data_IF_338927125069
#
_entry.id   IF_338927125069
#
_cell.length_a   1.000
_cell.length_b   1.000
_cell.length_c   1.000
_cell.angle_alpha   90.00
_cell.angle_beta   90.00
_cell.angle_gamma   90.00
#
_symmetry.space_group_name_H-M   'P 1'
#
loop_
_entity.id
_entity.type
_entity.pdbx_description
1 polymer ?
#
# COMPACT_ATOMS: atom_id res chain seq x y z
N UNK A 1 -12.14 27.25 13.06
CA UNK A 1 -10.83 26.99 12.71
C UNK A 1 -10.22 26.81 10.82
N UNK A 2 -9.44 27.82 11.13
CA UNK A 2 -8.59 27.87 10.12
C UNK A 2 -7.62 26.99 9.56
N UNK A 3 -7.74 25.73 8.70
CA UNK A 3 -7.59 25.24 8.33
C UNK A 3 -6.01 25.49 6.89
N UNK A 4 -5.16 25.66 6.61
CA UNK A 4 -4.21 25.54 5.79
C UNK A 4 -4.74 25.47 4.73
N UNK A 5 -4.41 26.03 3.24
CA UNK A 5 -4.86 25.40 2.26
C UNK A 5 -4.20 24.28 1.98
N UNK A 6 -5.58 23.60 1.16
CA UNK A 6 -4.54 22.03 0.87
C UNK A 6 -3.46 22.24 -0.28
N UNK A 7 -2.26 21.37 0.21
CA UNK A 7 -1.79 21.30 -0.80
C UNK A 7 -1.61 20.24 -1.80
N UNK A 8 -1.10 20.54 -3.02
CA UNK A 8 -0.94 19.39 -4.32
C UNK A 8 -0.64 18.53 -4.54
N UNK A 9 -1.25 17.35 -4.29
CA UNK A 9 -0.39 15.76 -4.04
C UNK A 9 1.17 16.07 -4.77
N UNK A 10 0.70 16.72 -6.14
CA UNK A 10 2.34 16.67 -7.00
C UNK A 10 3.71 17.18 -6.07
N UNK A 11 3.27 18.47 -5.18
CA UNK A 11 4.29 18.77 -4.28
C UNK A 11 4.73 17.83 -2.96
N UNK A 12 3.54 17.13 -2.87
CA UNK A 12 3.81 15.95 -1.29
C UNK A 12 5.11 15.31 -1.42
N UNK A 13 5.97 14.92 -0.33
CA UNK A 13 6.68 14.26 -0.68
C UNK A 13 6.34 12.45 -0.77
N UNK A 14 7.56 11.96 -1.63
CA UNK A 14 7.15 10.20 -1.33
C UNK A 14 6.47 9.86 0.12
N UNK A 15 7.51 10.23 1.21
CA UNK A 15 7.03 9.91 2.40
C UNK A 15 5.61 9.77 3.13
N UNK A 16 5.48 11.33 2.37
CA UNK A 16 3.91 11.58 2.77
C UNK A 16 2.93 11.02 2.61
N UNK A 17 3.07 10.74 1.00
CA UNK A 17 2.05 10.05 0.49
C UNK A 17 2.20 8.96 0.92
N UNK A 18 3.14 8.25 1.17
CA UNK A 18 3.33 6.59 1.59
C UNK A 18 2.26 6.39 3.08
N UNK A 19 2.57 7.19 4.02
CA UNK A 19 2.06 7.41 5.37
C UNK A 19 0.78 7.64 5.11
N UNK A 20 -0.07 8.35 3.71
CA UNK A 20 -1.45 8.11 3.80
C UNK A 20 -1.64 6.66 3.19
N UNK A 21 -0.97 6.43 2.01
CA UNK A 21 -1.05 4.87 1.42
C UNK A 21 -0.96 3.68 2.80
N UNK A 22 0.34 3.98 3.41
CA UNK A 22 -0.24 2.85 4.78
C UNK A 22 -1.67 2.96 5.06
N UNK A 23 -2.18 4.05 4.95
CA UNK A 23 -3.18 3.36 6.31
C UNK A 23 -4.88 3.08 4.71
N UNK A 24 -4.63 3.36 3.69
CA UNK A 24 -5.28 3.34 2.23
C UNK A 24 -5.33 1.43 2.62
N UNK A 25 -4.04 0.89 2.32
CA UNK A 25 -3.78 -0.81 2.20
C UNK A 25 -4.87 -1.57 3.35
N UNK A 26 -4.47 -0.59 4.48
CA UNK A 26 -4.44 -1.18 6.09
C UNK A 26 -6.15 -1.44 6.15
N UNK A 27 -6.74 -0.31 5.99
CA UNK A 27 -8.12 -0.01 5.64
C UNK A 27 -9.14 -1.06 5.40
N UNK A 28 -8.66 -1.38 3.44
CA UNK A 28 -9.03 -2.16 2.67
C UNK A 28 -8.96 -3.60 2.83
N UNK A 29 -7.61 -3.27 3.45
CA UNK A 29 -7.57 -5.44 4.23
C UNK A 29 -8.59 -5.65 5.37
N UNK A 30 -8.38 -4.87 6.44
CA UNK A 30 -9.31 -5.07 7.50
C UNK A 30 -10.54 -5.17 7.44
N UNK A 31 -11.64 -3.77 6.40
CA UNK A 31 -12.87 -3.75 6.11
C UNK A 31 -13.33 -5.51 5.17
N UNK A 32 -11.54 -5.75 4.02
CA UNK A 32 -12.43 -6.99 3.60
C UNK A 32 -12.05 -8.69 4.71
N UNK A 33 -11.72 -8.27 5.66
CA UNK A 33 -11.78 -9.49 6.69
C UNK A 33 -12.86 -9.62 7.37
N UNK A 34 -13.01 -8.53 8.17
CA UNK A 34 -14.53 -7.84 8.81
C UNK A 34 -15.43 -8.32 7.99
N UNK A 35 -15.86 -8.01 6.80
CA UNK A 35 -16.85 -8.68 5.95
C UNK A 35 -16.98 -9.82 5.54
N UNK A 36 -15.82 -10.86 5.42
CA UNK A 36 -15.84 -11.80 4.93
C UNK A 36 -15.61 -13.40 6.08
N UNK A 37 -15.20 -12.93 7.27
CA UNK A 37 -15.04 -13.51 8.57
C UNK A 37 -14.95 -13.17 9.77
N UNK A 38 -15.74 -14.36 10.28
CA UNK A 38 -16.00 -14.37 11.87
C UNK A 38 -15.00 -14.67 13.07
N UNK A 39 -14.08 -13.56 13.24
CA UNK A 39 -12.64 -14.05 13.46
C UNK A 39 -12.48 -13.17 15.29
N UNK A 40 -11.83 -13.42 15.89
CA UNK A 40 -11.40 -12.40 17.06
C UNK A 40 -10.38 -11.62 16.45
N UNK A 41 -10.47 -10.45 17.34
CA UNK A 41 -9.35 -9.32 16.91
C UNK A 41 -7.89 -9.93 16.92
N UNK A 42 -7.78 -10.78 17.73
CA UNK A 42 -6.46 -11.22 17.38
C UNK A 42 -5.99 -12.01 15.96
N UNK A 43 -6.67 -13.23 15.92
CA UNK A 43 -7.07 -13.74 14.52
C UNK A 43 -7.13 -12.45 13.37
N UNK A 44 -7.85 -11.92 13.53
CA UNK A 44 -8.11 -10.97 12.10
C UNK A 44 -6.67 -9.95 12.19
N UNK A 45 -6.12 -9.70 13.12
CA UNK A 45 -4.77 -8.95 13.27
C UNK A 45 -3.52 -10.27 12.65
N UNK A 46 -3.71 -11.42 12.70
CA UNK A 46 -3.17 -11.95 12.02
C UNK A 46 -2.74 -12.62 10.88
N UNK A 47 -4.57 -12.63 10.41
CA UNK A 47 -4.47 -12.42 8.69
C UNK A 47 -4.34 -11.44 8.34
N UNK A 48 -4.35 -9.87 8.98
CA UNK A 48 -4.12 -8.82 8.42
C UNK A 48 -2.69 -8.59 7.34
N UNK A 49 -1.80 -9.05 8.64
CA UNK A 49 -0.43 -9.28 8.41
C UNK A 49 0.12 -9.80 7.26
N UNK A 50 -0.70 -11.05 6.91
CA UNK A 50 -0.27 -11.38 5.58
C UNK A 50 -0.29 -10.51 4.53
N UNK A 51 -1.04 -9.70 4.43
CA UNK A 51 -1.02 -8.62 3.32
C UNK A 51 -0.19 -7.27 3.56
N UNK A 52 -0.55 -6.93 4.62
CA UNK A 52 0.23 -5.79 4.92
C UNK A 52 1.94 -5.26 5.35
N UNK A 53 2.18 -6.49 5.59
CA UNK A 53 3.92 -6.96 5.72
C UNK A 53 4.49 -6.21 4.66
N UNK A 54 5.52 -5.68 5.26
CA UNK A 54 6.41 -5.42 4.05
C UNK A 54 6.94 -6.40 2.77
N UNK A 55 7.28 -7.71 3.42
CA UNK A 55 7.28 -8.61 2.28
C UNK A 55 6.24 -8.42 1.43
N UNK A 56 4.94 -8.72 2.30
CA UNK A 56 3.54 -9.32 1.58
C UNK A 56 3.20 -7.91 0.55
N UNK A 57 3.48 -6.76 0.92
CA UNK A 57 3.35 -5.97 -0.31
C UNK A 57 4.20 -6.20 -1.37
N UNK A 58 5.79 -6.36 -1.26
CA UNK A 58 6.33 -6.82 -2.03
C UNK A 58 5.99 -7.44 -3.33
N UNK A 59 5.26 -8.69 -2.48
CA UNK A 59 4.93 -10.12 -3.55
C UNK A 59 3.81 -8.93 -4.70
N UNK A 60 2.83 -8.54 -3.47
CA UNK A 60 1.59 -7.61 -3.95
C UNK A 60 2.03 -7.13 -4.71
N UNK A 61 3.05 -6.21 -5.00
CA UNK A 61 3.57 -4.70 -5.72
C UNK A 61 3.70 -5.74 -7.24
N UNK A 62 4.44 -6.84 -7.56
CA UNK A 62 5.20 -7.28 -8.36
C UNK A 62 3.78 -7.90 -8.95
N UNK A 63 3.03 -8.14 -8.70
CA UNK A 63 1.85 -9.07 -9.44
C UNK A 63 1.22 -7.74 -10.20
N UNK A 64 1.01 -6.64 -9.33
CA UNK A 64 -0.16 -5.32 -9.99
C UNK A 64 1.24 -4.61 -10.86
N UNK A 65 2.27 -4.64 -10.55
CA UNK A 65 3.14 -3.56 -11.57
C UNK A 65 3.07 -3.53 -13.22
N UNK A 66 2.72 -4.94 -13.91
CA UNK A 66 2.22 -5.13 -15.07
C UNK A 66 1.24 -4.42 -15.19
N UNK A 67 0.16 -3.97 -13.94
CA UNK A 67 -1.26 -3.27 -14.44
C UNK A 67 -0.93 -1.44 -14.54
N UNK A 68 0.00 -1.14 -14.13
CA UNK A 68 0.35 0.55 -13.69
C UNK A 68 0.68 1.60 -14.78
N UNK A 69 -0.13 2.65 -14.84
CA UNK A 69 0.18 3.48 -15.92
C UNK A 69 1.60 4.30 -15.94
N UNK A 70 1.90 4.62 -16.88
CA UNK A 70 3.30 5.14 -16.66
C UNK A 70 3.40 6.01 -15.12
N UNK A 71 2.46 7.01 -15.61
CA UNK A 71 2.28 7.88 -13.94
C UNK A 71 2.32 7.42 -12.48
N UNK A 72 1.45 5.91 -12.87
CA UNK A 72 1.51 4.97 -11.65
C UNK A 72 2.92 4.52 -11.21
N UNK A 73 3.63 3.81 -12.13
CA UNK A 73 4.86 3.18 -12.68
C UNK A 73 5.85 4.38 -11.96
N UNK A 74 5.74 6.05 -12.34
CA UNK A 74 6.72 6.67 -11.85
C UNK A 74 6.50 6.85 -10.39
N UNK A 75 5.57 7.03 -9.71
CA UNK A 75 4.88 7.07 -8.63
C UNK A 75 5.73 6.35 -7.15
N UNK A 76 5.21 4.93 -7.90
CA UNK A 76 5.73 3.68 -7.07
C UNK A 76 7.64 3.99 -7.47
N UNK A 77 8.27 4.34 -7.74
CA UNK A 77 9.68 4.40 -8.49
C UNK A 77 10.19 5.33 -7.36
N UNK A 78 9.53 6.52 -7.24
CA UNK A 78 9.88 7.65 -6.89
C UNK A 78 9.94 7.07 -4.94
N UNK A 79 8.76 6.63 -4.76
CA UNK A 79 8.72 5.95 -3.49
C UNK A 79 9.58 5.40 -2.92
N UNK A 80 9.79 4.05 -3.80
CA UNK A 80 11.02 3.21 -3.70
C UNK A 80 12.29 3.85 -3.31
N UNK A 81 12.76 4.68 -4.23
CA UNK A 81 13.93 5.57 -4.17
C UNK A 81 14.20 6.27 -2.97
N UNK A 82 13.02 6.92 -2.59
CA UNK A 82 12.89 7.91 -1.06
C UNK A 82 12.80 7.19 -0.28
N UNK A 83 12.63 6.00 0.22
CA UNK A 83 13.01 4.88 1.02
C UNK A 83 13.90 4.71 2.10
N UNK A 84 14.24 5.10 3.25
CA UNK A 84 15.07 4.67 3.80
C UNK A 84 15.55 3.56 4.53
N UNK A 85 16.04 2.49 3.70
CA UNK A 85 15.96 1.07 4.14
C UNK A 85 16.76 1.24 5.69
N UNK A 86 16.20 0.95 6.70
CA UNK A 86 16.61 0.70 7.99
C UNK A 86 16.27 -0.55 7.89
N UNK A 87 17.12 -1.28 9.02
CA UNK A 87 16.78 -2.38 9.05
C UNK A 87 15.19 -3.08 9.94
N UNK A 88 14.81 -3.87 8.69
CA UNK A 88 13.81 -3.97 9.26
C UNK A 88 13.59 -5.64 10.09
N UNK A 89 13.33 -5.72 10.96
CA UNK A 89 13.28 -7.24 11.57
C UNK A 89 13.15 -8.12 10.59
N UNK A 90 12.25 -8.13 9.72
CA UNK A 90 11.15 -9.19 9.10
C UNK A 90 11.24 -8.97 8.17
N UNK A 91 12.10 -8.17 6.98
CA UNK A 91 12.51 -7.56 5.54
C UNK A 91 13.42 -7.37 5.25
N UNK A 92 14.12 -7.56 3.64
CA UNK A 92 14.73 -7.07 3.37
C UNK A 92 14.99 -5.28 2.76
N UNK A 93 16.16 -5.28 2.46
CA UNK A 93 15.86 -3.80 2.05
C UNK A 93 14.94 -3.56 1.11
N UNK A 94 15.38 -4.59 0.21
CA UNK A 94 14.26 -4.51 -1.08
C UNK A 94 13.01 -4.61 -0.87
N UNK A 95 12.36 -5.73 0.08
CA UNK A 95 11.24 -5.66 0.30
C UNK A 95 10.78 -4.44 0.79
N UNK A 96 11.43 -3.79 2.34
CA UNK A 96 10.85 -2.60 2.78
C UNK A 96 10.70 -1.50 1.40
N UNK A 97 11.46 -1.42 0.69
CA UNK A 97 11.80 0.18 -0.15
C UNK A 97 10.61 -0.18 -1.24
N UNK A 98 10.34 -1.87 -1.42
CA UNK A 98 9.10 -2.15 -2.56
C UNK A 98 7.84 -1.57 -1.73
N UNK A 99 7.19 -1.99 -0.79
CA UNK A 99 6.11 -1.68 0.31
C UNK A 99 5.95 0.27 0.37
N UNK A 100 6.95 0.48 0.98
CA UNK A 100 7.08 2.05 0.38
C UNK A 100 6.59 2.47 -0.77
N UNK A 101 7.49 2.26 -1.70
CA UNK A 101 6.94 2.34 -3.12
C UNK A 101 5.07 2.26 -3.45
N UNK A 102 5.26 1.11 -2.96
CA UNK A 102 3.72 0.72 -2.97
C UNK A 102 2.43 1.26 -2.15
N UNK A 103 3.15 2.01 -1.29
CA UNK A 103 2.42 2.81 -0.17
C UNK A 103 2.24 4.26 -0.67
N UNK A 104 3.02 4.85 -1.21
CA UNK A 104 3.51 5.81 -2.11
C UNK A 104 2.07 5.81 -2.98
N UNK A 105 1.96 4.74 -3.88
CA UNK A 105 1.66 4.78 -4.91
C UNK A 105 0.14 4.90 -4.49
N UNK A 106 -0.55 4.03 -3.63
CA UNK A 106 -2.11 4.15 -2.75
C UNK A 106 -2.42 5.16 -2.17
N UNK A 107 -1.37 5.91 -1.57
CA UNK A 107 -1.41 7.55 -0.95
C UNK A 107 -1.95 8.50 -2.23
N UNK A 108 -1.07 8.75 -2.93
CA UNK A 108 -0.87 9.52 -4.33
C UNK A 108 -2.81 9.39 -4.82
N UNK A 109 -2.68 7.72 -5.21
CA UNK A 109 -4.18 7.88 -5.85
C UNK A 109 -5.11 8.45 -4.83
N UNK A 110 -5.23 8.34 -3.75
CA UNK A 110 -6.22 8.58 -3.04
C UNK A 110 -6.41 10.30 -2.52
N UNK A 111 -5.71 10.86 -2.55
CA UNK A 111 -5.44 11.89 -2.75
C UNK A 111 -5.50 12.91 -3.67
N UNK A 112 -5.65 12.17 -4.85
CA UNK A 112 -5.95 12.46 -6.36
C UNK A 112 -7.51 12.25 -6.12
N UNK A 113 -8.16 11.78 -5.55
CA UNK A 113 -9.23 11.28 -5.69
C UNK A 113 -9.70 10.30 -6.58
N UNK A 114 -8.53 9.66 -7.07
CA UNK A 114 -8.81 8.48 -7.79
C UNK A 114 -9.30 7.06 -6.88
N UNK A 115 -10.24 6.74 -6.35
CA UNK A 115 -10.77 6.23 -5.48
C UNK A 115 -11.09 4.73 -6.26
N UNK A 116 -11.89 4.82 -7.46
CA UNK A 116 -11.84 3.62 -8.57
C UNK A 116 -10.52 3.21 -8.52
N UNK A 117 -10.14 3.42 -8.62
CA UNK A 117 -8.62 2.86 -9.06
C UNK A 117 -7.86 2.88 -8.28
N UNK A 118 -7.84 2.92 -7.13
CA UNK A 118 -7.48 1.91 -5.79
C UNK A 118 -8.14 0.98 -5.22
N UNK A 119 -9.74 0.67 -5.66
CA UNK A 119 -10.31 -0.05 -5.88
C UNK A 119 -9.83 -1.21 -6.62
N UNK A 120 -9.97 -0.66 -7.94
CA UNK A 120 -9.46 -1.87 -8.87
C UNK A 120 -8.07 -2.69 -8.51
N UNK A 121 -7.32 -2.12 -8.46
CA UNK A 121 -6.16 -2.51 -8.00
C UNK A 121 -6.08 -3.27 -6.79
N UNK A 122 -6.77 -3.03 -5.69
CA UNK A 122 -6.99 -3.59 -4.50
C UNK A 122 -8.00 -5.16 -5.11
N UNK A 123 -8.62 -4.74 -5.61
CA UNK A 123 -9.60 -5.69 -6.04
C UNK A 123 -8.51 -7.22 -6.89
N UNK A 124 -7.81 -6.75 -7.82
CA UNK A 124 -6.79 -7.83 -8.77
C UNK A 124 -5.70 -8.38 -7.35
N UNK A 125 -5.50 -7.19 -6.54
CA UNK A 125 -4.64 -7.93 -5.40
C UNK A 125 -5.41 -8.82 -4.65
N UNK A 126 -6.34 -8.61 -4.14
CA UNK A 126 -7.45 -9.64 -3.18
C UNK A 126 -7.66 -10.60 -3.99
N UNK A 127 -7.86 -10.96 -5.23
CA UNK A 127 -8.35 -12.16 -6.28
C UNK A 127 -6.64 -13.18 -6.50
N UNK A 128 -5.79 -12.50 -6.73
CA UNK A 128 -4.83 -12.76 -7.41
C UNK A 128 -3.26 -13.64 -6.46
N UNK A 129 -3.25 -12.28 -4.93
CA UNK A 129 -2.31 -12.95 -3.90
C UNK A 129 -3.22 -13.99 -3.11
N UNK A 130 -1.91 -15.20 -3.38
CA UNK A 130 -2.08 -15.89 -2.16
C UNK A 130 -0.82 -15.09 -0.78
N UNK A 131 -1.40 -15.15 0.26
CA UNK A 131 -1.36 -14.59 1.41
C UNK A 131 -0.47 -15.83 2.70
N UNK A 132 -0.52 -16.67 2.08
CA UNK A 132 -0.01 -17.90 2.42
C UNK A 132 1.00 -18.67 1.79
N UNK A 133 1.41 -18.18 0.68
CA UNK A 133 2.62 -18.67 -0.19
C UNK A 133 3.60 -17.96 0.37
N UNK A 134 4.95 -19.21 0.38
CA UNK A 134 6.12 -18.63 1.46
C UNK A 134 6.94 -18.67 0.20
#
# INVERSE_FOLDING_TARGET
MNEPEKIDPRELSPLALAFVGDSVLELLVRQRLVEHHRLSAGKLNAEKVKYVSARAQFREEQLLEPLFTEDELAVFKRGRKASKASVAKHASPEEYRASTGFECLLGWLYLNGQLSRVHELFETLWQSFDPNEK
#
